data_IF_447908315838
#
_entry.id   IF_447908315838
#
_cell.length_a   1.000
_cell.length_b   1.000
_cell.length_c   1.000
_cell.angle_alpha   90.00
_cell.angle_beta   90.00
_cell.angle_gamma   90.00
#
_symmetry.space_group_name_H-M   'P 1'
#
loop_
_entity.id
_entity.type
_entity.pdbx_description
1 polymer ?
#
# COMPACT_ATOMS: atom_id res chain seq x y z
N UNK A 1 -4.00 14.65 -18.58
CA UNK A 1 -4.60 13.71 -18.38
C UNK A 1 -6.04 14.40 -17.97
N UNK A 2 -7.13 13.81 -19.12
CA UNK A 2 -8.27 14.67 -18.97
C UNK A 2 -9.40 13.53 -18.06
N UNK A 3 -10.67 13.81 -17.38
CA UNK A 3 -10.69 13.17 -16.92
C UNK A 3 -11.67 11.55 -17.67
N UNK A 4 -12.05 12.01 -19.04
CA UNK A 4 -12.14 11.05 -20.28
C UNK A 4 -10.98 10.15 -20.35
N UNK A 5 -9.86 10.51 -20.17
CA UNK A 5 -8.41 9.29 -20.05
C UNK A 5 -8.85 8.87 -19.44
N UNK A 6 -8.43 9.00 -18.16
CA UNK A 6 -9.03 8.47 -17.26
C UNK A 6 -9.73 7.67 -17.03
N UNK A 7 -11.32 7.93 -17.68
CA UNK A 7 -12.37 6.98 -17.71
C UNK A 7 -11.81 5.82 -18.27
N UNK A 8 -11.31 5.97 -19.67
CA UNK A 8 -11.28 5.08 -20.66
C UNK A 8 -10.49 3.87 -20.17
N UNK A 9 -9.10 4.32 -19.63
CA UNK A 9 -7.97 3.96 -18.81
C UNK A 9 -8.75 2.48 -17.91
N UNK A 10 -9.43 3.20 -16.69
CA UNK A 10 -10.35 2.56 -15.92
C UNK A 10 -10.81 1.24 -16.54
N UNK A 11 -11.36 1.58 -17.86
CA UNK A 11 -12.69 0.53 -18.31
C UNK A 11 -12.03 -0.09 -19.46
N UNK A 12 -10.74 -0.01 -19.98
CA UNK A 12 -9.56 -0.98 -20.54
C UNK A 12 -8.69 -1.69 -19.54
N UNK A 13 -8.15 -1.18 -18.26
CA UNK A 13 -7.36 -2.12 -17.46
C UNK A 13 -8.27 -3.00 -16.26
N UNK A 14 -9.18 -2.45 -15.51
CA UNK A 14 -9.99 -2.54 -14.93
C UNK A 14 -11.32 -3.77 -15.03
N UNK A 15 -11.29 -4.78 -14.47
CA UNK A 15 -12.20 -6.01 -14.41
C UNK A 15 -13.69 -4.94 -14.32
N UNK A 16 -15.06 -5.04 -14.95
CA UNK A 16 -15.94 -5.03 -15.20
C UNK A 16 -16.60 -4.25 -13.61
N UNK A 17 -16.42 -5.17 -12.94
CA UNK A 17 -16.95 -5.01 -11.45
C UNK A 17 -15.93 -3.86 -10.63
N UNK A 18 -15.09 -3.94 -10.71
CA UNK A 18 -14.56 -2.57 -10.01
C UNK A 18 -14.31 -1.41 -10.72
N UNK A 19 -14.59 -1.67 -12.51
CA UNK A 19 -14.77 0.24 -13.41
C UNK A 19 -16.07 0.55 -13.02
N UNK A 20 -17.17 -0.04 -12.56
CA UNK A 20 -18.60 0.14 -12.08
C UNK A 20 -18.33 0.97 -10.66
N UNK A 21 -17.84 1.03 -9.84
CA UNK A 21 -17.58 1.68 -8.58
C UNK A 21 -16.30 2.55 -9.00
N UNK A 22 -15.31 2.94 -9.75
CA UNK A 22 -14.52 3.82 -10.34
C UNK A 22 -15.15 4.97 -10.49
N UNK A 23 -15.43 4.57 -12.11
CA UNK A 23 -16.40 5.77 -12.92
C UNK A 23 -16.52 6.92 -12.55
N UNK A 24 -17.94 6.66 -11.69
CA UNK A 24 -18.87 7.34 -11.13
C UNK A 24 -17.57 8.18 -9.88
N UNK A 25 -16.98 7.82 -9.68
CA UNK A 25 -16.20 8.87 -8.66
C UNK A 25 -15.80 9.48 -9.44
N UNK A 26 -14.98 9.20 -10.52
CA UNK A 26 -14.41 10.04 -11.28
C UNK A 26 -15.00 11.20 -12.15
N UNK A 27 -16.35 10.64 -13.00
CA UNK A 27 -17.18 11.81 -12.98
C UNK A 27 -18.23 12.54 -12.01
N UNK A 28 -17.88 12.33 -10.65
CA UNK A 28 -18.39 13.42 -9.77
C UNK A 28 -17.43 14.59 -9.50
N UNK A 29 -15.89 13.92 -10.08
CA UNK A 29 -14.96 14.90 -9.08
C UNK A 29 -14.40 15.51 -10.87
N UNK A 30 -15.56 15.19 -11.57
CA UNK A 30 -15.55 16.09 -13.10
C UNK A 30 -15.50 18.09 -12.89
N UNK A 31 -14.81 18.47 -13.26
CA UNK A 31 -14.71 19.85 -12.76
C UNK A 31 -15.04 20.34 -11.65
N UNK A 32 -14.64 19.93 -10.33
CA UNK A 32 -13.93 20.32 -9.22
C UNK A 32 -13.06 20.14 -8.77
N UNK A 33 -11.78 19.64 -10.04
CA UNK A 33 -10.79 19.50 -9.21
C UNK A 33 -9.64 20.37 -9.79
N UNK A 34 -9.72 21.36 -9.11
CA UNK A 34 -8.01 21.96 -9.90
C UNK A 34 -7.21 21.73 -8.54
N UNK A 35 -6.12 21.38 -9.62
CA UNK A 35 -4.89 20.77 -8.87
C UNK A 35 -3.98 21.48 -7.57
N UNK A 36 -4.77 22.75 -7.23
CA UNK A 36 -4.74 23.47 -5.90
C UNK A 36 -5.55 22.57 -4.95
N UNK A 37 -6.62 22.22 -5.04
CA UNK A 37 -7.47 21.52 -4.18
C UNK A 37 -6.83 19.82 -4.10
N UNK A 38 -6.44 19.21 -5.16
CA UNK A 38 -6.09 17.82 -5.01
C UNK A 38 -4.60 18.03 -3.95
N UNK A 39 -3.63 19.08 -4.22
CA UNK A 39 -2.67 19.20 -3.45
C UNK A 39 -2.84 19.24 -1.66
N UNK A 40 -3.84 20.33 -1.58
CA UNK A 40 -4.30 20.33 -0.07
C UNK A 40 -5.29 19.11 -0.02
N UNK A 41 -5.74 18.38 -0.36
CA UNK A 41 -6.57 17.12 -0.21
C UNK A 41 -5.37 16.48 0.83
N UNK A 42 -4.32 16.12 -0.39
CA UNK A 42 -3.52 14.71 -0.40
C UNK A 42 -2.42 15.15 1.01
N UNK A 43 -2.44 16.39 1.46
CA UNK A 43 -1.71 17.18 2.42
C UNK A 43 -1.91 16.92 3.67
N UNK A 44 -3.56 16.72 3.33
CA UNK A 44 -4.49 16.64 4.32
C UNK A 44 -4.50 15.76 4.76
N UNK A 45 -4.57 14.63 3.87
CA UNK A 45 -4.70 13.34 4.35
C UNK A 45 -3.43 12.58 4.60
N UNK A 46 -2.53 12.48 4.44
CA UNK A 46 -1.17 12.54 4.84
C UNK A 46 -0.69 13.01 6.70
N UNK A 47 -0.93 14.39 6.53
CA UNK A 47 -0.99 14.59 7.41
C UNK A 47 -1.90 14.18 8.91
N UNK A 48 -3.28 13.45 8.64
CA UNK A 48 -4.36 13.40 9.42
C UNK A 48 -3.84 11.53 9.42
N UNK A 49 -3.59 10.96 8.71
CA UNK A 49 -2.87 9.35 8.70
C UNK A 49 -1.69 9.46 9.34
N UNK A 50 -1.05 10.20 9.48
CA UNK A 50 0.03 10.30 10.27
C UNK A 50 0.11 10.09 11.47
N UNK A 51 -1.19 10.61 12.33
CA UNK A 51 -1.75 10.48 13.58
C UNK A 51 -1.81 8.52 13.87
N UNK A 52 -1.95 8.00 12.71
CA UNK A 52 -1.76 6.48 13.63
C UNK A 52 -0.12 6.50 13.38
N UNK A 53 0.75 6.66 12.51
CA UNK A 53 1.98 6.20 12.54
C UNK A 53 2.80 6.76 14.02
N UNK A 54 2.38 7.81 14.29
CA UNK A 54 2.74 8.67 15.87
C UNK A 54 2.10 8.06 16.88
N UNK A 55 0.77 7.32 16.95
CA UNK A 55 0.11 6.49 17.34
C UNK A 55 1.13 4.85 17.81
N UNK A 56 1.82 4.40 17.38
CA UNK A 56 2.41 2.94 16.49
C UNK A 56 3.47 3.82 17.37
N UNK A 57 4.19 4.83 16.80
CA UNK A 57 6.06 5.22 17.41
C UNK A 57 5.63 5.38 18.59
N UNK A 58 4.60 5.79 19.74
CA UNK A 58 4.29 6.05 20.88
C UNK A 58 4.48 4.72 21.82
N UNK A 59 3.68 3.96 20.78
CA UNK A 59 3.44 2.66 21.62
C UNK A 59 4.98 1.94 21.27
N UNK A 60 5.50 1.78 20.30
CA UNK A 60 7.10 1.22 20.41
C UNK A 60 7.88 1.62 21.64
N UNK A 61 7.84 3.27 21.64
CA UNK A 61 8.47 3.76 22.59
C UNK A 61 7.80 3.64 23.93
N UNK A 62 7.02 3.72 24.45
CA UNK A 62 6.16 2.99 25.56
C UNK A 62 6.61 1.75 25.90
N UNK A 63 6.47 0.66 25.10
CA UNK A 63 6.79 -0.42 25.70
C UNK A 63 8.74 -1.47 25.62
N UNK A 64 9.42 0.25 25.11
CA UNK A 64 11.14 -0.13 25.00
C UNK A 64 11.51 1.00 26.21
N UNK A 65 10.57 1.57 26.97
CA UNK A 65 10.79 2.52 28.10
C UNK A 65 11.89 4.05 27.75
N UNK A 66 11.12 3.87 26.18
CA UNK A 66 12.03 5.13 25.86
C UNK A 66 11.44 6.57 25.92
N UNK A 67 12.27 7.47 26.43
CA UNK A 67 11.78 8.84 26.39
C UNK A 67 11.83 9.28 25.22
N UNK A 68 10.62 10.14 24.90
CA UNK A 68 10.58 10.32 23.33
C UNK A 68 11.53 12.07 23.65
N UNK A 69 12.42 12.22 22.90
CA UNK A 69 13.06 13.51 23.15
C UNK A 69 12.70 14.80 21.74
N UNK A 70 12.29 14.16 20.80
CA UNK A 70 11.84 14.84 19.54
C UNK A 70 10.45 15.40 19.38
N UNK A 71 10.71 17.16 19.08
CA UNK A 71 9.93 17.82 19.19
C UNK A 71 8.43 17.36 18.29
N UNK A 72 7.32 17.80 18.64
CA UNK A 72 5.92 17.20 17.94
C UNK A 72 5.90 17.77 16.70
N UNK A 73 6.42 18.40 15.78
CA UNK A 73 6.63 19.11 14.70
C UNK A 73 7.18 18.22 13.78
N UNK A 74 8.70 17.91 14.20
CA UNK A 74 9.45 16.82 13.48
C UNK A 74 8.50 15.26 14.02
N UNK A 75 7.93 14.71 15.01
CA UNK A 75 7.34 13.44 14.95
C UNK A 75 6.41 13.55 14.06
N UNK A 76 5.45 14.36 13.94
CA UNK A 76 4.79 14.71 12.73
C UNK A 76 5.18 14.75 11.55
N UNK A 77 6.40 15.15 11.39
CA UNK A 77 6.81 15.22 9.67
C UNK A 77 7.29 13.77 9.78
N UNK A 78 8.29 13.14 10.41
CA UNK A 78 8.91 11.89 10.10
C UNK A 78 7.90 10.71 10.22
N UNK A 79 6.27 10.93 10.73
CA UNK A 79 5.32 10.15 10.77
C UNK A 79 4.49 10.22 9.62
N UNK A 80 4.69 11.59 8.70
CA UNK A 80 4.16 12.05 7.67
C UNK A 80 4.89 11.20 6.22
N UNK A 81 6.12 11.72 6.23
CA UNK A 81 6.92 10.66 5.15
C UNK A 81 6.83 9.01 5.58
N UNK A 82 6.53 8.39 6.82
CA UNK A 82 6.18 6.62 7.05
C UNK A 82 4.80 6.38 6.39
N UNK A 83 3.93 7.06 6.88
CA UNK A 83 2.56 6.70 5.70
C UNK A 83 2.62 7.22 4.85
N UNK A 84 3.32 7.73 3.57
CA UNK A 84 3.78 8.15 2.33
C UNK A 84 4.80 6.50 1.74
N UNK A 85 5.35 6.31 2.34
CA UNK A 85 6.18 5.23 2.26
C UNK A 85 5.27 4.06 2.56
N UNK A 86 4.30 3.67 3.48
CA UNK A 86 3.50 2.55 3.61
C UNK A 86 2.48 3.14 2.24
N UNK A 87 1.92 4.07 1.81
CA UNK A 87 0.98 4.07 0.37
C UNK A 87 1.42 3.50 -0.83
N UNK A 88 2.57 3.85 -0.90
CA UNK A 88 3.85 3.75 -1.71
C UNK A 88 4.02 2.10 -2.10
N UNK A 89 3.83 1.57 -1.33
CA UNK A 89 4.16 -0.16 -0.54
C UNK A 89 2.59 -0.81 -1.08
N UNK A 90 1.67 -0.23 -0.89
CA UNK A 90 0.19 -0.48 -0.80
C UNK A 90 -0.06 -0.37 -2.59
N UNK A 91 0.05 0.81 -2.88
CA UNK A 91 0.46 0.95 -4.61
C UNK A 91 0.91 -0.36 -5.15
N UNK A 92 2.10 -0.23 -5.02
CA UNK A 92 3.24 -1.21 -5.21
C UNK A 92 2.66 -2.50 -5.67
N UNK A 93 2.09 -2.94 -4.45
CA UNK A 93 1.26 -4.33 -4.18
C UNK A 93 -0.11 -4.40 -4.90
N UNK A 94 -0.83 -3.45 -5.37
CA UNK A 94 -1.68 -3.12 -5.93
C UNK A 94 -1.53 -3.70 -7.48
N UNK A 95 -0.59 -2.71 -7.63
CA UNK A 95 -0.15 -2.71 -9.47
C UNK A 95 0.57 -4.33 -9.41
N UNK A 96 1.50 -5.17 -8.84
CA UNK A 96 1.87 -6.50 -9.00
C UNK A 96 0.52 -7.35 -8.85
N UNK A 97 -0.63 -6.93 -8.63
CA UNK A 97 -2.23 -7.84 -8.01
C UNK A 97 -2.90 -7.60 -9.59
N UNK A 98 -3.17 -6.35 -10.03
CA UNK A 98 -3.36 -6.02 -11.14
C UNK A 98 -3.18 -6.41 -12.24
N UNK A 99 -1.81 -5.87 -12.32
CA UNK A 99 -1.07 -6.18 -13.82
C UNK A 99 -0.29 -7.27 -13.48
N UNK A 100 -0.22 -8.26 -12.86
CA UNK A 100 0.57 -9.12 -12.71
C UNK A 100 0.67 -10.39 -13.54
N UNK A 101 -1.22 -10.05 -14.07
CA UNK A 101 -1.36 -11.37 -14.56
C UNK A 101 -1.40 -10.84 -16.27
N UNK A 102 -1.63 -9.91 -16.48
CA UNK A 102 -1.05 -9.24 -17.88
C UNK A 102 0.22 -9.08 -18.35
N UNK A 103 1.33 -8.88 -17.49
CA UNK A 103 2.80 -9.13 -17.86
C UNK A 103 3.03 -10.57 -17.95
N UNK A 104 2.37 -11.10 -16.86
CA UNK A 104 2.51 -12.82 -17.60
C UNK A 104 2.28 -13.65 -18.61
N UNK A 105 1.29 -12.75 -19.46
CA UNK A 105 0.80 -12.98 -20.91
C UNK A 105 1.42 -12.46 -21.78
N UNK A 106 2.13 -11.61 -21.35
CA UNK A 106 3.38 -10.69 -22.32
C UNK A 106 4.18 -11.84 -22.62
N UNK A 107 4.98 -12.09 -21.26
CA UNK A 107 6.38 -12.97 -21.06
C UNK A 107 5.53 -14.69 -21.70
N UNK A 108 4.35 -15.46 -22.00
CA UNK A 108 4.12 -16.60 -22.99
C UNK A 108 4.40 -16.40 -23.91
N UNK A 109 4.18 -15.32 -24.70
CA UNK A 109 4.21 -14.76 -26.11
C UNK A 109 5.89 -15.01 -26.63
N UNK A 110 6.59 -14.41 -25.89
CA UNK A 110 7.90 -15.07 -26.23
C UNK A 110 8.14 -16.52 -25.44
N UNK A 111 7.98 -17.11 -24.74
CA UNK A 111 8.47 -18.11 -24.39
C UNK A 111 6.99 -19.13 -23.99
N UNK A 112 6.45 -19.89 -24.87
CA UNK A 112 5.11 -20.58 -24.69
C UNK A 112 5.48 -21.81 -23.43
N UNK A 113 7.09 -22.18 -23.54
CA UNK A 113 7.37 -23.61 -22.27
C UNK A 113 6.69 -22.37 -20.93
N UNK A 114 6.57 -21.66 -20.74
CA UNK A 114 6.10 -20.80 -19.37
C UNK A 114 4.29 -21.11 -19.10
N UNK A 115 3.66 -21.28 -19.95
CA UNK A 115 2.46 -21.53 -19.80
C UNK A 115 2.00 -22.88 -18.74
N UNK A 116 2.59 -23.51 -18.83
CA UNK A 116 2.44 -24.65 -17.61
C UNK A 116 3.03 -24.11 -16.02
N UNK A 117 3.91 -22.75 -16.44
CA UNK A 117 3.89 -22.13 -14.44
C UNK A 117 3.15 -21.10 -14.14
N UNK A 118 2.13 -21.04 -14.42
CA UNK A 118 1.33 -20.28 -13.56
C UNK A 118 1.23 -20.13 -12.18
N UNK A 119 1.23 -21.20 -11.48
CA UNK A 119 1.37 -21.87 -9.87
C UNK A 119 2.64 -20.94 -9.84
N UNK A 120 4.07 -21.02 -10.50
CA UNK A 120 5.30 -20.53 -10.26
C UNK A 120 4.95 -19.15 -9.90
N UNK A 121 4.72 -18.50 -11.18
CA UNK A 121 4.44 -17.23 -10.80
C UNK A 121 3.77 -16.37 -10.13
N UNK A 122 2.25 -16.85 -10.14
CA UNK A 122 1.53 -16.44 -8.91
C UNK A 122 2.27 -16.59 -7.46
N UNK A 123 2.80 -17.39 -7.21
CA UNK A 123 4.04 -17.87 -6.06
C UNK A 123 4.25 -16.67 -5.79
N UNK A 124 5.61 -16.53 -6.63
CA UNK A 124 6.71 -15.50 -7.04
C UNK A 124 6.04 -13.94 -6.41
N UNK A 125 4.95 -13.93 -7.38
CA UNK A 125 4.57 -11.69 -7.13
C UNK A 125 3.56 -12.31 -5.53
N UNK A 126 3.07 -12.72 -4.99
CA UNK A 126 2.87 -13.12 -3.50
C UNK A 126 4.17 -12.58 -2.98
N UNK A 127 4.86 -13.79 -3.10
CA UNK A 127 6.37 -13.64 -2.11
C UNK A 127 6.96 -12.00 -2.76
N UNK A 128 6.91 -11.94 -3.75
CA UNK A 128 7.14 -10.54 -4.16
C UNK A 128 6.54 -9.34 -3.15
N UNK A 129 5.03 -9.22 -3.08
CA UNK A 129 4.37 -7.97 -2.02
C UNK A 129 4.81 -8.50 -0.80
N UNK A 130 4.62 -9.59 -0.23
CA UNK A 130 4.87 -10.09 1.14
C UNK A 130 6.48 -9.49 1.66
N UNK A 131 7.59 -9.82 0.76
CA UNK A 131 9.10 -9.21 1.13
C UNK A 131 8.96 -7.73 0.87
N UNK A 132 8.47 -6.95 -0.17
CA UNK A 132 8.13 -5.46 -0.13
C UNK A 132 7.55 -4.90 1.14
N UNK A 133 6.31 -5.29 1.81
CA UNK A 133 5.84 -4.97 2.93
C UNK A 133 7.04 -5.20 4.07
N UNK A 134 7.23 -6.70 4.23
CA UNK A 134 8.53 -7.13 5.36
C UNK A 134 9.49 -5.97 5.34
N UNK A 135 9.91 -5.31 3.99
CA UNK A 135 11.16 -4.20 4.09
C UNK A 135 10.59 -3.06 4.60
N UNK A 136 8.75 -2.64 4.23
CA UNK A 136 8.59 -1.10 4.97
C UNK A 136 8.53 -1.81 6.20
N UNK A 137 8.03 -2.54 6.93
CA UNK A 137 7.96 -2.41 8.36
C UNK A 137 9.24 -2.59 9.07
N UNK A 138 10.44 -3.30 8.19
CA UNK A 138 12.07 -3.27 8.60
C UNK A 138 11.76 -1.78 9.23
N UNK A 139 11.87 -0.96 7.86
CA UNK A 139 12.27 0.29 7.86
C UNK A 139 11.33 1.15 8.43
N UNK A 140 10.26 0.65 9.05
CA UNK A 140 9.43 1.44 10.09
C UNK A 140 9.97 1.35 11.45
N UNK A 141 9.86 -0.20 11.49
CA UNK A 141 10.14 -0.65 13.15
C UNK A 141 11.43 -0.23 14.13
N UNK A 142 12.38 -0.04 12.41
CA UNK A 142 13.91 0.38 13.26
C UNK A 142 14.64 1.91 13.32
N UNK A 143 13.35 2.20 12.66
CA UNK A 143 14.09 4.43 12.16
C UNK A 143 12.52 5.03 12.74
N UNK A 144 11.61 4.18 13.67
CA UNK A 144 10.53 5.14 13.84
C UNK A 144 10.59 5.42 15.30
N UNK A 145 11.06 4.58 15.90
CA UNK A 145 11.57 4.43 17.77
C UNK A 145 12.77 5.78 17.47
N UNK A 146 12.88 6.51 18.93
CA UNK A 146 14.27 7.25 18.85
C UNK A 146 15.12 6.40 18.93
N UNK A 147 15.36 5.24 19.29
CA UNK A 147 16.45 4.57 19.89
C UNK A 147 16.69 3.74 18.14
N UNK A 148 17.24 2.90 18.52
CA UNK A 148 17.83 1.70 16.59
C UNK A 148 18.17 0.53 17.38
N UNK A 149 17.35 0.15 17.51
CA UNK A 149 17.00 -1.42 17.56
C UNK A 149 18.31 -1.95 16.59
N UNK A 150 18.13 -3.23 17.01
CA UNK A 150 19.21 -4.21 16.32
C UNK A 150 18.47 -4.73 15.32
N UNK A 151 18.67 -5.13 13.90
CA UNK A 151 17.93 -5.86 12.90
C UNK A 151 17.44 -7.55 13.25
N UNK A 152 18.01 -7.58 14.25
CA UNK A 152 17.33 -9.26 14.69
C UNK A 152 16.30 -9.26 15.82
N UNK A 153 16.10 -7.83 16.30
CA UNK A 153 15.09 -7.91 17.06
C UNK A 153 13.67 -7.46 16.50
N UNK A 154 13.89 -6.93 15.63
CA UNK A 154 13.00 -6.21 14.87
C UNK A 154 11.89 -7.00 13.35
N UNK A 155 13.20 -7.95 13.60
CA UNK A 155 12.43 -8.94 12.35
C UNK A 155 11.45 -9.68 12.36
N UNK A 156 11.12 -10.51 13.47
CA UNK A 156 10.01 -11.04 14.19
C UNK A 156 8.76 -10.09 13.90
N UNK A 157 8.83 -9.28 14.72
CA UNK A 157 7.71 -8.15 14.83
C UNK A 157 7.22 -7.50 13.20
N UNK A 158 8.39 -7.46 12.52
CA UNK A 158 8.19 -6.95 10.74
C UNK A 158 7.22 -7.99 10.04
N UNK A 159 8.01 -9.02 10.34
CA UNK A 159 7.37 -10.50 10.09
C UNK A 159 5.86 -10.92 10.36
N UNK A 160 5.69 -10.73 11.43
CA UNK A 160 4.33 -10.69 12.33
C UNK A 160 3.20 -9.87 11.34
N UNK A 161 3.45 -8.80 11.33
CA UNK A 161 2.93 -7.61 10.62
C UNK A 161 2.72 -7.71 9.44
N UNK A 162 3.67 -8.10 8.42
CA UNK A 162 3.48 -8.55 7.07
C UNK A 162 2.57 -9.86 6.82
N UNK A 163 2.44 -10.29 7.87
CA UNK A 163 1.56 -11.59 7.66
C UNK A 163 0.44 -11.31 7.88
N UNK A 164 0.26 -10.30 9.18
CA UNK A 164 -1.20 -9.92 9.99
C UNK A 164 -1.64 -8.69 8.49
N UNK A 165 -0.96 -8.28 8.23
CA UNK A 165 -1.60 -7.58 7.00
C UNK A 165 -2.09 -8.25 5.57
N UNK A 166 -1.34 -9.23 5.53
CA UNK A 166 -1.77 -9.77 4.08
C UNK A 166 -3.22 -11.13 4.70
N UNK A 167 -3.12 -11.55 5.90
CA UNK A 167 -4.60 -12.04 6.64
C UNK A 167 -5.90 -10.70 6.60
N UNK A 168 -5.26 -9.89 6.98
CA UNK A 168 -6.40 -8.83 6.59
C UNK A 168 -7.37 -8.79 5.65
N UNK A 169 -5.86 -8.12 4.43
CA UNK A 169 -6.20 -8.49 2.71
C UNK A 169 -7.02 -9.44 2.18
N UNK A 170 -6.99 -10.52 2.61
CA UNK A 170 -7.64 -11.25 2.73
C UNK A 170 -9.06 -11.98 3.31
N UNK A 171 -9.31 -11.23 4.64
CA UNK A 171 -10.45 -11.13 4.73
C UNK A 171 -11.55 -9.86 4.19
N UNK A 172 -10.69 -8.87 3.95
CA UNK A 172 -10.94 -7.49 2.66
C UNK A 172 -11.85 -8.30 1.65
N UNK A 173 -11.18 -9.09 0.71
CA UNK A 173 -11.36 -9.52 -0.21
C UNK A 173 -12.17 -10.34 -0.47
N UNK A 174 -12.18 -11.44 0.58
CA UNK A 174 -13.49 -12.20 0.35
C UNK A 174 -14.80 -11.72 1.20
N UNK A 175 -14.50 -10.44 1.91
CA UNK A 175 -15.73 -9.45 2.28
C UNK A 175 -16.51 -8.30 0.89
N UNK A 176 -15.69 -8.05 0.19
CA UNK A 176 -16.10 -7.55 -1.03
C UNK A 176 -16.44 -8.42 -2.23
N UNK A 177 -16.01 -9.70 -2.23
CA UNK A 177 -16.12 -10.98 -3.21
C UNK A 177 -17.68 -11.11 -2.70
N UNK A 178 -17.65 -11.25 -1.21
CA UNK A 178 -19.24 -11.61 -0.99
C UNK A 178 -20.35 -10.89 -0.95
N UNK A 179 -20.07 -9.43 -0.34
CA UNK A 179 -21.20 -8.69 -0.14
C UNK A 179 -21.21 -7.17 -1.08
N UNK A 180 -20.51 -7.75 -2.56
CA UNK A 180 -20.50 -6.75 -3.89
C UNK A 180 -21.69 -6.41 -4.03
N UNK A 181 -22.63 -5.43 -3.99
CA UNK A 181 -24.04 -4.81 -4.13
C UNK A 181 -23.94 -4.47 -5.88
#
# INVERSE_FOLDING_TARGET
ITPNDMIELVRTYLPPKYSGMVVPIIRSLNGKLTTTYMSITILTLLWSASKGILSLMTGLNTIHEISEKRNYFVLRFISSIYIGLFAIAVLFGLILLLFGNSLLIQLYRFEPVLENKHVFFATIRFFLAFFTFMVVFIIMYRFLPSENFKTKQILPGAFFSSAAWFVLSFFFSMYFDNFSF
#
